data_IF_706012660623
#
_entry.id   IF_706012660623
#
_cell.length_a   1.000
_cell.length_b   1.000
_cell.length_c   1.000
_cell.angle_alpha   90.00
_cell.angle_beta   90.00
_cell.angle_gamma   90.00
#
_symmetry.space_group_name_H-M   'P 1'
#
loop_
_entity.id
_entity.type
_entity.pdbx_description
1 polymer ?
#
# COMPACT_ATOMS: atom_id res chain seq x y z
N UNK A 1 -6.66 -0.65 5.63
CA UNK A 1 -5.74 -1.50 4.77
C UNK A 1 -7.07 -1.85 4.33
N UNK A 2 -8.11 -2.02 3.78
CA UNK A 2 -8.64 -2.04 2.82
C UNK A 2 -8.80 -1.72 1.49
N UNK A 3 -7.87 -0.39 1.58
CA UNK A 3 -7.60 0.16 0.19
C UNK A 3 -6.53 -0.77 -0.79
N UNK A 4 -5.58 -1.30 -0.94
CA UNK A 4 -4.63 -2.32 -1.43
C UNK A 4 -3.37 -1.37 -1.68
N UNK A 5 -3.83 0.07 -0.93
CA UNK A 5 -2.41 0.48 -1.05
C UNK A 5 -1.39 -0.32 0.03
N UNK A 6 -0.30 -0.93 0.10
CA UNK A 6 0.56 -1.54 1.14
C UNK A 6 2.02 -1.49 0.48
N UNK A 7 3.18 -1.63 1.57
CA UNK A 7 4.45 -2.15 1.13
C UNK A 7 5.07 -3.29 0.72
N UNK A 8 5.79 -3.34 0.57
CA UNK A 8 6.36 -4.80 0.15
C UNK A 8 6.05 -5.65 1.14
N UNK A 9 5.75 -5.77 2.61
CA UNK A 9 5.86 -6.52 3.69
C UNK A 9 4.83 -7.02 3.69
N UNK A 10 3.92 -6.26 3.70
CA UNK A 10 2.61 -6.13 3.77
C UNK A 10 1.77 -7.28 2.46
N UNK A 11 2.20 -7.04 1.21
CA UNK A 11 2.11 -7.77 0.15
C UNK A 11 2.32 -9.08 -0.16
N UNK A 12 3.86 -9.02 0.91
CA UNK A 12 3.80 -11.03 0.61
C UNK A 12 3.40 -11.22 1.79
N UNK A 13 2.66 -10.66 3.11
CA UNK A 13 2.12 -11.21 4.04
C UNK A 13 0.52 -11.63 3.38
N UNK A 14 0.04 -10.45 2.57
CA UNK A 14 -1.11 -10.91 2.34
C UNK A 14 -1.23 -12.43 1.05
N UNK A 15 -0.01 -12.37 0.26
CA UNK A 15 0.12 -13.36 -0.76
C UNK A 15 0.86 -14.84 0.22
N UNK A 16 0.56 -15.03 0.94
CA UNK A 16 0.98 -16.13 2.29
C UNK A 16 2.03 -16.64 2.74
N UNK A 17 2.89 -15.11 2.91
CA UNK A 17 4.47 -15.03 2.52
C UNK A 17 4.93 -15.69 1.20
N UNK A 18 4.72 -16.04 0.42
CA UNK A 18 5.33 -16.08 -1.11
C UNK A 18 5.55 -14.72 -1.68
N UNK A 19 6.99 -14.55 -1.84
CA UNK A 19 7.65 -13.45 -2.29
C UNK A 19 7.31 -13.72 -3.73
N UNK A 20 7.68 -14.82 -4.54
CA UNK A 20 7.52 -14.91 -5.69
C UNK A 20 5.96 -14.40 -6.58
N UNK A 21 5.12 -14.77 -5.75
CA UNK A 21 3.87 -14.00 -6.24
C UNK A 21 3.47 -12.90 -6.03
N UNK A 22 3.95 -11.63 -5.70
CA UNK A 22 4.43 -10.44 -5.10
C UNK A 22 5.14 -9.50 -6.53
N UNK A 23 4.48 -9.00 -7.41
CA UNK A 23 4.39 -8.23 -8.47
C UNK A 23 4.97 -6.68 -7.80
N UNK A 24 5.35 -5.99 -8.81
CA UNK A 24 6.21 -4.13 -8.30
C UNK A 24 4.04 -3.65 -8.50
N UNK A 25 3.53 -3.86 -8.88
CA UNK A 25 2.17 -3.24 -9.15
C UNK A 25 1.08 -3.67 -7.40
N UNK A 26 1.59 -5.04 -6.81
CA UNK A 26 1.02 -5.33 -5.81
C UNK A 26 1.31 -4.62 -4.36
N UNK A 27 2.44 -3.61 -4.22
CA UNK A 27 2.34 -2.80 -3.68
C UNK A 27 3.22 -1.05 -4.20
N UNK A 28 3.26 -0.34 -3.28
CA UNK A 28 3.46 0.86 -3.16
C UNK A 28 4.94 1.20 -2.56
N UNK A 29 5.66 1.34 -3.28
CA UNK A 29 7.42 2.43 -2.75
C UNK A 29 6.96 2.88 -1.36
N UNK A 30 7.94 3.42 -0.33
CA UNK A 30 7.88 4.54 0.22
C UNK A 30 7.41 5.63 -0.09
N UNK A 31 7.49 6.78 -0.83
CA UNK A 31 7.05 7.44 -1.39
C UNK A 31 5.47 7.54 -1.80
N UNK A 32 5.38 6.70 -2.60
CA UNK A 32 3.90 6.58 -3.60
C UNK A 32 2.94 6.17 -2.20
N UNK A 33 3.48 5.20 -1.48
CA UNK A 33 3.01 5.29 0.22
C UNK A 33 2.70 6.51 0.76
N UNK A 34 3.45 7.24 0.89
CA UNK A 34 3.28 8.29 1.56
C UNK A 34 2.41 9.54 1.03
N UNK A 35 2.35 9.64 0.12
CA UNK A 35 1.98 10.74 -1.06
C UNK A 35 0.46 9.74 -1.42
N UNK A 36 -0.17 8.66 -0.49
CA UNK A 36 -1.53 7.88 -0.94
C UNK A 36 -1.78 8.12 0.84
N UNK A 37 -1.36 7.91 1.50
CA UNK A 37 -1.51 8.69 2.82
C UNK A 37 -1.95 10.29 3.26
N UNK A 38 -1.06 11.17 2.56
CA UNK A 38 -1.29 12.75 2.64
C UNK A 38 -2.47 12.19 1.94
N UNK A 39 -2.89 11.68 0.60
CA UNK A 39 -4.01 12.29 0.02
C UNK A 39 -5.41 11.70 0.88
N UNK A 40 -5.38 10.91 1.30
CA UNK A 40 -6.42 10.24 1.84
C UNK A 40 -6.80 10.77 2.97
N UNK A 41 -5.90 11.31 3.66
CA UNK A 41 -5.49 12.46 5.28
C UNK A 41 -6.82 13.43 4.76
N UNK A 42 -6.02 14.04 3.68
CA UNK A 42 -6.44 15.59 3.13
C UNK A 42 -8.13 15.49 2.63
N UNK A 43 -8.77 14.12 2.22
CA UNK A 43 -9.75 14.01 1.71
C UNK A 43 -10.30 13.57 3.16
N UNK A 44 -9.67 13.30 4.48
CA UNK A 44 -10.49 13.10 5.37
C UNK A 44 -10.45 14.79 6.28
N UNK A 45 -9.71 15.16 5.95
CA UNK A 45 -9.61 16.69 6.65
C UNK A 45 -11.02 17.61 5.96
N UNK A 46 -10.97 17.22 4.81
CA UNK A 46 -11.88 18.48 3.82
C UNK A 46 -13.34 18.30 4.26
N UNK A 47 -13.97 17.05 5.83
CA UNK A 47 -14.96 17.05 6.15
C UNK A 47 -14.85 17.77 7.39
#
# INVERSE_FOLDING_TARGET
MEAGFLTKDLAICVKGGNASAVTRTDYLNTFEFLDKLAENLAKKQAH
#
